data_IF_462624282092
#
_entry.id   IF_462624282092
#
_cell.length_a   1.000
_cell.length_b   1.000
_cell.length_c   1.000
_cell.angle_alpha   90.00
_cell.angle_beta   90.00
_cell.angle_gamma   90.00
#
_symmetry.space_group_name_H-M   'P 1'
#
loop_
_entity.id
_entity.type
_entity.pdbx_description
1 polymer ?
#
# COMPACT_ATOMS: atom_id res chain seq x y z
N UNK A 1 11.63 -3.92 -21.68
CA UNK A 1 12.44 -3.49 -20.98
C UNK A 1 11.61 -4.12 -19.30
N UNK A 2 12.64 -5.38 -18.67
CA UNK A 2 12.57 -6.00 -17.59
C UNK A 2 12.48 -4.84 -16.01
N UNK A 3 11.92 -4.65 -15.16
CA UNK A 3 12.03 -4.38 -13.91
C UNK A 3 13.77 -4.59 -13.45
N UNK A 4 14.37 -3.62 -13.13
CA UNK A 4 16.00 -5.01 -12.20
C UNK A 4 15.44 -5.39 -10.56
N UNK A 5 14.23 -4.49 -10.31
CA UNK A 5 14.18 -4.86 -8.75
C UNK A 5 12.56 -4.83 -8.73
N UNK A 6 12.08 -5.95 -7.74
CA UNK A 6 10.60 -4.94 -7.28
C UNK A 6 10.29 -3.62 -6.76
N UNK A 7 9.89 -3.07 -7.33
CA UNK A 7 9.38 -1.86 -6.81
C UNK A 7 7.89 -1.52 -6.14
N UNK A 8 7.98 -1.32 -4.98
CA UNK A 8 6.51 -1.05 -4.21
C UNK A 8 6.15 0.64 -4.22
N UNK A 9 4.96 0.60 -4.28
CA UNK A 9 4.45 2.28 -3.90
C UNK A 9 2.99 2.37 -3.23
N UNK A 10 3.32 3.08 -2.27
CA UNK A 10 2.20 3.62 -1.32
C UNK A 10 1.79 5.09 -1.86
N UNK A 11 0.27 5.22 -2.50
CA UNK A 11 0.06 6.30 -2.63
C UNK A 11 -1.56 6.48 -1.98
N UNK A 12 -1.58 7.80 -0.73
CA UNK A 12 -2.55 8.29 -0.46
C UNK A 12 -3.46 9.09 -1.34
N UNK A 13 -4.77 9.35 -2.23
CA UNK A 13 -5.03 10.35 -2.42
C UNK A 13 -5.23 11.26 -1.61
N UNK A 14 -5.91 12.20 -2.61
CA UNK A 14 -6.74 13.65 -1.70
C UNK A 14 -7.94 13.44 -1.76
N UNK A 15 -8.80 12.44 -2.11
CA UNK A 15 -9.80 12.22 -2.09
C UNK A 15 -9.90 10.99 -2.86
N UNK A 16 -11.13 10.02 -1.87
CA UNK A 16 -11.19 9.07 -1.73
C UNK A 16 -12.01 8.63 -3.41
N UNK A 17 -12.03 7.43 -3.88
CA UNK A 17 -12.55 7.04 -5.90
C UNK A 17 -13.25 5.86 -5.30
N UNK A 18 -14.34 5.83 -6.11
CA UNK A 18 -14.84 4.70 -6.54
C UNK A 18 -13.96 3.66 -6.99
N UNK A 19 -13.73 2.49 -6.60
CA UNK A 19 -12.46 1.55 -7.14
C UNK A 19 -13.64 0.16 -7.59
N UNK A 20 -14.58 0.21 -7.20
CA UNK A 20 -15.68 -0.94 -7.48
C UNK A 20 -14.97 -2.12 -6.48
N UNK A 21 -14.40 -1.92 -5.21
CA UNK A 21 -13.77 -2.46 -3.88
C UNK A 21 -14.58 -3.68 -3.96
N UNK A 22 -14.75 -4.48 -2.97
CA UNK A 22 -15.49 -5.76 -2.62
C UNK A 22 -16.15 -4.85 -1.59
N UNK A 23 -16.39 -4.26 -0.67
CA UNK A 23 -17.01 -4.12 0.62
C UNK A 23 -17.73 -2.52 0.07
N UNK A 24 -18.12 -2.05 -1.63
CA UNK A 24 -18.39 -1.02 -1.59
C UNK A 24 -17.95 -0.14 -0.88
N UNK A 25 -16.65 0.56 -1.00
CA UNK A 25 -15.95 1.58 -0.16
C UNK A 25 -15.11 2.38 -0.92
N UNK A 26 -15.15 3.62 -1.08
CA UNK A 26 -14.48 4.45 -1.98
C UNK A 26 -13.31 4.27 -1.79
N UNK A 27 -11.83 3.97 -2.07
CA UNK A 27 -10.89 3.85 -2.25
C UNK A 27 -9.71 5.01 -1.98
N UNK A 28 -9.01 4.90 -0.92
CA UNK A 28 -8.00 6.55 -1.01
C UNK A 28 -6.36 6.08 -0.43
N UNK A 29 -6.38 4.68 -0.19
CA UNK A 29 -5.38 4.13 -0.21
C UNK A 29 -4.70 3.22 -0.57
N UNK A 30 -4.03 2.65 -1.71
CA UNK A 30 -3.38 2.03 -2.58
C UNK A 30 -2.32 1.78 -2.82
N UNK A 31 -1.87 0.58 -2.29
CA UNK A 31 -0.91 -0.15 -2.47
C UNK A 31 -0.09 -0.35 -3.74
N UNK A 32 0.58 -0.53 -4.78
CA UNK A 32 0.77 -1.31 -5.99
C UNK A 32 2.70 -1.39 -5.68
N UNK A 33 2.62 -2.82 -6.22
CA UNK A 33 4.05 -3.67 -6.58
C UNK A 33 3.97 -4.08 -8.13
N UNK A 34 5.25 -3.37 -8.56
CA UNK A 34 6.08 -4.17 -9.60
C UNK A 34 6.98 -5.19 -9.41
N UNK A 35 6.54 -5.92 -9.75
CA UNK A 35 7.91 -7.53 -9.66
C UNK A 35 8.75 -7.37 -10.82
N UNK A 36 9.46 -8.33 -11.31
CA UNK A 36 9.92 -8.55 -12.25
C UNK A 36 9.61 -9.70 -12.31
N UNK A 37 9.39 -10.93 -13.44
CA UNK A 37 8.88 -11.92 -13.31
C UNK A 37 9.23 -13.34 -12.77
N UNK A 38 10.54 -13.16 -12.67
CA UNK A 38 11.88 -14.01 -11.41
C UNK A 38 11.10 -14.39 -10.17
N UNK A 39 10.76 -12.63 -9.95
CA UNK A 39 10.61 -12.30 -8.09
C UNK A 39 9.06 -12.06 -7.58
N UNK A 40 8.43 -12.54 -8.52
CA UNK A 40 6.70 -13.10 -8.33
C UNK A 40 6.15 -13.29 -6.72
N UNK A 41 7.12 -14.39 -6.14
CA UNK A 41 6.43 -15.29 -5.05
C UNK A 41 7.33 -14.14 -4.34
N UNK A 42 7.80 -13.74 -4.04
CA UNK A 42 8.77 -12.71 -3.08
C UNK A 42 7.48 -11.53 -2.72
N UNK A 43 7.65 -10.85 -4.21
CA UNK A 43 6.29 -9.40 -4.12
C UNK A 43 5.27 -9.73 -3.26
N UNK A 44 4.25 -11.30 -3.61
CA UNK A 44 3.05 -10.91 -2.55
C UNK A 44 3.12 -11.57 -1.10
N UNK A 45 4.61 -11.42 -0.57
CA UNK A 45 4.67 -11.62 1.02
C UNK A 45 4.29 -10.14 1.19
N UNK A 46 5.47 -9.33 0.74
CA UNK A 46 5.41 -7.57 0.87
C UNK A 46 4.39 -6.96 0.59
N UNK A 47 2.70 -7.51 -0.19
CA UNK A 47 1.89 -6.50 -0.36
C UNK A 47 1.13 -7.12 0.65
N UNK A 48 1.12 -8.76 1.16
CA UNK A 48 0.27 -9.24 2.22
C UNK A 48 0.22 -8.95 3.58
N UNK A 49 1.87 -8.55 3.53
CA UNK A 49 2.47 -7.59 5.22
C UNK A 49 1.79 -6.43 5.49
N UNK A 50 1.93 -5.74 4.26
CA UNK A 50 1.27 -4.00 3.83
C UNK A 50 0.01 -4.15 4.28
N UNK A 51 -0.75 -4.78 3.13
CA UNK A 51 -2.52 -4.96 3.22
C UNK A 51 -3.16 -5.69 4.58
N UNK A 52 -2.29 -6.48 5.52
CA UNK A 52 -2.37 -7.06 6.88
C UNK A 52 -2.34 -5.49 7.69
N UNK A 53 -1.46 -4.88 7.63
CA UNK A 53 -0.64 -3.41 8.20
C UNK A 53 -2.03 -2.39 8.16
N UNK A 54 -2.46 -2.79 6.96
CA UNK A 54 -3.95 -1.51 6.57
C UNK A 54 -5.22 -1.87 6.68
N UNK A 55 -5.28 -3.42 7.10
CA UNK A 55 -6.57 -3.57 7.92
C UNK A 55 -6.69 -3.00 9.08
N UNK A 56 -5.99 -2.33 10.10
CA UNK A 56 -5.67 -1.88 11.39
C UNK A 56 -6.16 -0.49 10.88
N UNK A 57 -7.53 -0.16 11.59
CA UNK A 57 -8.15 0.80 11.18
C UNK A 57 -7.15 1.98 12.04
N UNK A 58 -6.63 1.88 13.23
CA UNK A 58 -6.27 3.13 13.72
C UNK A 58 -4.91 3.00 13.18
N UNK A 59 -4.02 2.15 12.55
CA UNK A 59 -2.96 2.13 11.59
C UNK A 59 -3.52 3.37 10.41
N UNK A 60 -4.55 2.24 9.62
CA UNK A 60 -5.53 3.11 8.30
C UNK A 60 -5.67 4.53 8.34
N UNK A 61 -5.87 4.74 9.79
CA UNK A 61 -6.06 6.58 10.08
C UNK A 61 -5.25 7.70 10.60
N UNK A 62 -4.20 6.42 11.23
CA UNK A 62 -2.82 7.33 11.41
C UNK A 62 -1.97 7.95 10.47
N UNK A 63 -2.23 6.94 9.24
CA UNK A 63 -1.31 7.00 7.68
C UNK A 63 -2.57 8.16 6.59
N UNK A 64 -3.66 7.85 6.76
CA UNK A 64 -4.50 9.00 6.70
C UNK A 64 -4.19 10.43 6.62
N UNK A 65 -3.83 10.48 8.56
CA UNK A 65 -3.30 11.97 9.47
C UNK A 65 -1.98 12.19 8.59
N UNK A 66 -1.14 11.28 8.32
CA UNK A 66 0.74 11.46 8.15
C UNK A 66 0.66 13.13 7.09
N UNK A 67 1.37 13.76 7.68
CA UNK A 67 1.56 15.34 7.14
C UNK A 67 2.67 14.90 6.01
N UNK A 68 3.17 14.01 5.82
CA UNK A 68 4.88 13.65 4.90
C UNK A 68 4.66 12.27 4.73
N UNK A 69 5.15 11.92 3.29
CA UNK A 69 5.23 10.24 2.97
C UNK A 69 6.16 9.87 3.80
N UNK A 70 6.89 10.66 4.33
CA UNK A 70 8.22 9.47 5.39
C UNK A 70 7.40 9.09 6.96
N UNK A 71 6.54 10.43 7.23
CA UNK A 71 5.59 9.51 8.37
C UNK A 71 4.43 8.18 7.70
N UNK A 72 4.23 8.53 6.63
CA UNK A 72 3.34 7.72 6.42
C UNK A 72 4.29 6.19 5.86
N UNK A 73 5.06 6.31 5.66
CA UNK A 73 5.99 4.88 5.77
C UNK A 73 6.81 4.50 6.72
N UNK A 74 6.71 5.15 7.94
CA UNK A 74 7.41 4.95 9.07
C UNK A 74 6.12 3.95 9.67
N UNK A 75 4.63 4.62 9.23
CA UNK A 75 3.30 4.16 9.74
C UNK A 75 3.39 2.86 9.19
N UNK A 76 3.48 2.38 8.69
CA UNK A 76 3.81 0.96 7.10
C UNK A 76 4.57 -0.08 7.67
N UNK A 77 5.81 0.58 8.04
CA UNK A 77 6.79 -0.40 8.21
C UNK A 77 7.47 -0.81 9.47
N UNK A 78 7.07 0.72 10.53
CA UNK A 78 7.06 0.05 12.11
C UNK A 78 6.82 -1.33 12.78
N UNK A 79 7.50 -2.48 13.17
CA UNK A 79 6.76 -3.24 13.58
C UNK A 79 5.61 -2.55 15.19
#
# INVERSE_FOLDING_TARGET
MSLPHSLCLFVRLSKPMDFEAVDEVPVDLIVLLLSPPADQKHGLNLLSCIARRLRDDVIADAVRSAATSEEAYILLTRD
#
